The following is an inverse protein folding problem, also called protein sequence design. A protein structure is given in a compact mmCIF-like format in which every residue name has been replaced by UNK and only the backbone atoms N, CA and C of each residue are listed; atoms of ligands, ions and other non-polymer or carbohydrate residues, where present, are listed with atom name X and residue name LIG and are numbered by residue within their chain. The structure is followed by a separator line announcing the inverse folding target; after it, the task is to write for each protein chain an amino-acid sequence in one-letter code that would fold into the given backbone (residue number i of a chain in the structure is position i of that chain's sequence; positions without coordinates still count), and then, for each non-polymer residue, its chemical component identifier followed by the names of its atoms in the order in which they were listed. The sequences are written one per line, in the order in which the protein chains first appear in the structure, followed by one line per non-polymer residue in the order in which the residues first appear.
data_IF_706625381285
#
_entry.id   IF_706625381285
#
_cell.length_a   1.000
_cell.length_b   1.000
_cell.length_c   1.000
_cell.angle_alpha   90.00
_cell.angle_beta   90.00
_cell.angle_gamma   90.00
#
_symmetry.space_group_name_H-M   'P 1'
#
loop_
_entity.id
_entity.type
_entity.pdbx_description
1 polymer ?
#
# COMPACT_ATOMS: atom_id res chain seq x y z
N UNK A 1 8.73 4.39 -9.36
CA UNK A 1 7.44 4.21 -8.64
C UNK A 1 7.72 4.06 -7.15
N UNK A 2 6.96 4.72 -6.32
CA UNK A 2 7.19 4.60 -4.85
C UNK A 2 6.15 3.66 -4.24
N UNK A 3 5.03 4.19 -3.82
CA UNK A 3 3.99 3.32 -3.21
C UNK A 3 2.84 3.12 -4.19
N UNK A 4 2.86 2.03 -4.91
CA UNK A 4 1.78 1.73 -5.90
C UNK A 4 1.65 0.21 -6.03
N UNK A 5 0.84 -0.26 -6.96
CA UNK A 5 0.69 -1.74 -7.12
C UNK A 5 -0.27 -2.28 -6.07
N UNK A 6 -0.07 -3.50 -5.68
CA UNK A 6 -0.96 -4.13 -4.66
C UNK A 6 -0.36 -3.93 -3.26
N UNK A 7 -1.17 -3.70 -2.26
CA UNK A 7 -0.61 -3.49 -0.89
C UNK A 7 -1.00 -4.65 0.03
N UNK A 8 -0.13 -5.03 0.93
CA UNK A 8 -0.45 -6.14 1.85
C UNK A 8 -0.38 -5.69 3.31
N UNK A 9 -1.24 -6.26 4.12
CA UNK A 9 -1.27 -6.01 5.53
C UNK A 9 -0.30 -7.00 6.15
N UNK A 10 -0.45 -8.24 5.78
CA UNK A 10 0.47 -9.30 6.23
C UNK A 10 1.88 -8.77 6.08
N UNK A 11 2.04 -7.88 5.13
CA UNK A 11 3.37 -7.30 4.86
C UNK A 11 3.53 -5.97 5.58
N UNK A 12 4.75 -5.63 5.91
CA UNK A 12 5.03 -4.34 6.61
C UNK A 12 6.52 -3.99 6.42
N UNK A 13 6.79 -2.87 5.80
CA UNK A 13 5.78 -1.96 5.30
C UNK A 13 4.97 -2.64 4.19
N UNK A 14 3.75 -2.21 4.03
CA UNK A 14 2.85 -2.77 3.04
C UNK A 14 3.34 -2.48 1.63
N UNK A 15 4.23 -1.55 1.47
CA UNK A 15 4.69 -1.23 0.11
C UNK A 15 6.17 -0.95 0.12
N UNK A 16 6.56 -0.17 1.06
CA UNK A 16 8.00 0.22 1.21
C UNK A 16 8.10 1.63 1.80
N UNK A 17 7.06 2.43 1.72
CA UNK A 17 7.16 3.81 2.27
C UNK A 17 6.14 4.01 3.40
N UNK A 18 6.60 4.43 4.55
CA UNK A 18 5.68 4.66 5.69
C UNK A 18 4.78 5.86 5.39
N UNK A 19 5.30 6.84 4.70
CA UNK A 19 4.48 8.04 4.36
C UNK A 19 3.34 7.63 3.44
N UNK A 20 3.45 6.47 2.85
CA UNK A 20 2.38 6.00 1.93
C UNK A 20 1.44 5.07 2.71
N UNK A 21 0.34 4.64 2.13
CA UNK A 21 -0.57 3.75 2.89
C UNK A 21 -1.15 2.65 2.01
N UNK A 22 -1.48 1.55 2.63
CA UNK A 22 -2.08 0.40 1.90
C UNK A 22 -3.60 0.56 1.92
N UNK A 23 -4.24 0.46 0.79
CA UNK A 23 -5.72 0.61 0.76
C UNK A 23 -6.35 -0.73 0.40
N UNK A 24 -6.62 -1.53 1.40
CA UNK A 24 -7.23 -2.82 1.22
C UNK A 24 -8.72 -2.66 0.93
N UNK A 25 -9.12 -2.92 -0.28
CA UNK A 25 -10.55 -2.79 -0.63
C UNK A 25 -11.01 -4.11 -1.19
N UNK A 26 -10.15 -4.75 -1.90
CA UNK A 26 -10.54 -6.04 -2.44
C UNK A 26 -10.73 -6.95 -1.27
N UNK A 27 -11.88 -7.47 -1.16
CA UNK A 27 -12.17 -8.39 -0.03
C UNK A 27 -10.98 -9.34 0.13
N UNK A 28 -10.23 -9.54 -0.93
CA UNK A 28 -9.05 -10.44 -0.85
C UNK A 28 -7.75 -9.66 -1.14
N UNK A 29 -7.82 -8.45 -1.67
CA UNK A 29 -6.55 -7.74 -1.97
C UNK A 29 -6.64 -6.25 -1.64
N UNK A 30 -5.50 -5.62 -1.58
CA UNK A 30 -5.45 -4.16 -1.32
C UNK A 30 -4.48 -3.57 -2.33
N UNK A 31 -4.25 -2.30 -2.29
CA UNK A 31 -3.33 -1.70 -3.27
C UNK A 31 -2.52 -0.59 -2.63
N UNK A 32 -1.30 -0.48 -3.02
CA UNK A 32 -0.42 0.55 -2.42
C UNK A 32 -0.57 1.88 -3.15
N UNK A 33 -0.37 2.95 -2.45
CA UNK A 33 -0.48 4.29 -3.09
C UNK A 33 0.46 5.25 -2.38
N UNK A 34 0.95 6.22 -3.09
CA UNK A 34 1.87 7.22 -2.46
C UNK A 34 1.34 8.63 -2.75
N UNK A 35 0.49 9.10 -1.88
CA UNK A 35 -0.10 10.41 -2.00
C UNK A 35 0.97 11.48 -1.76
N UNK A 36 0.62 12.72 -1.91
CA UNK A 36 1.62 13.80 -1.70
C UNK A 36 1.74 14.10 -0.20
N UNK A 37 2.88 14.55 0.24
CA UNK A 37 3.06 14.86 1.68
C UNK A 37 3.75 16.21 1.84
#
# INVERSE_FOLDING_TARGET
ADCNGACSPFEVPPCRSRDCRCVPIGLFVGFCIHPTG
#
